data_IF_974693558106
#
_entry.id   IF_974693558106
#
_cell.length_a   1.000
_cell.length_b   1.000
_cell.length_c   1.000
_cell.angle_alpha   90.00
_cell.angle_beta   90.00
_cell.angle_gamma   90.00
#
_symmetry.space_group_name_H-M   'P 1'
#
loop_
_entity.id
_entity.type
_entity.pdbx_description
1 polymer ?
#
# COMPACT_ATOMS: atom_id res chain seq x y z
N UNK A 1 12.71 -8.18 14.65
CA UNK A 1 12.06 -6.78 14.33
C UNK A 1 12.73 -5.78 14.64
N UNK A 2 13.35 -5.53 15.80
CA UNK A 2 14.32 -4.75 16.12
C UNK A 2 15.50 -3.88 15.36
N UNK A 3 16.29 -4.93 14.35
CA UNK A 3 17.34 -4.80 13.46
C UNK A 3 16.59 -4.28 12.16
N UNK A 4 15.56 -4.57 11.92
CA UNK A 4 14.51 -3.97 10.51
C UNK A 4 14.23 -2.60 11.01
N UNK A 5 13.65 -1.85 12.36
CA UNK A 5 13.55 -0.89 12.36
C UNK A 5 14.41 -0.11 12.55
N UNK A 6 15.55 -0.58 13.19
CA UNK A 6 17.38 0.35 13.28
C UNK A 6 17.21 0.51 11.67
N UNK A 7 17.42 -0.04 10.75
CA UNK A 7 17.48 -0.20 9.16
C UNK A 7 16.46 1.05 8.94
N UNK A 8 15.79 1.62 9.75
CA UNK A 8 14.42 2.78 8.97
C UNK A 8 13.40 1.82 8.55
N UNK A 9 13.67 0.75 8.04
CA UNK A 9 12.28 -0.06 7.82
C UNK A 9 11.12 -0.07 8.88
N UNK A 10 10.10 -0.54 8.36
CA UNK A 10 8.92 -0.77 8.91
C UNK A 10 8.50 -2.14 8.98
N UNK A 11 7.38 -2.89 10.01
CA UNK A 11 6.69 -3.98 9.95
C UNK A 11 5.35 -3.65 10.86
N UNK A 12 4.97 -2.35 10.42
CA UNK A 12 3.58 -1.93 10.28
C UNK A 12 2.93 -2.50 8.80
N UNK A 13 2.00 -3.19 9.19
CA UNK A 13 0.76 -3.38 7.99
C UNK A 13 1.29 -4.79 7.11
N UNK A 14 2.74 -5.14 7.75
CA UNK A 14 3.07 -6.37 6.95
C UNK A 14 1.87 -8.05 7.09
N UNK A 15 1.05 -7.87 8.44
CA UNK A 15 0.09 -8.80 7.78
C UNK A 15 -1.15 -7.86 9.06
N UNK A 16 -2.22 -8.40 8.42
CA UNK A 16 -4.04 -7.22 8.65
C UNK A 16 -4.55 -7.56 7.94
N UNK A 17 -6.04 -6.81 8.31
CA UNK A 17 -7.49 -6.73 7.06
C UNK A 17 -6.71 -4.98 6.65
N UNK A 18 -5.76 -5.11 6.23
CA UNK A 18 -5.24 -3.37 5.89
C UNK A 18 -4.92 -3.02 4.25
N UNK A 19 -4.16 -2.16 4.15
CA UNK A 19 -3.63 -1.96 3.11
C UNK A 19 -1.95 -2.46 3.01
N UNK A 20 -1.70 -3.76 2.47
CA UNK A 20 -0.14 -3.98 2.70
C UNK A 20 0.66 -3.91 2.14
N UNK A 21 0.37 -3.73 0.65
CA UNK A 21 1.63 -3.20 -0.38
C UNK A 21 0.93 -3.07 -1.38
N UNK A 22 1.58 -1.98 -2.13
CA UNK A 22 1.82 -1.14 -3.15
C UNK A 22 2.73 -1.88 -4.04
N UNK A 23 2.43 -2.78 -4.99
CA UNK A 23 3.49 -2.85 -5.94
C UNK A 23 3.53 -2.50 -6.96
N UNK A 24 4.56 -2.41 -7.65
CA UNK A 24 4.85 -1.41 -8.92
C UNK A 24 5.68 -2.15 -9.77
N UNK A 25 5.54 -2.21 -11.12
CA UNK A 25 6.64 -2.88 -12.65
C UNK A 25 7.44 -1.47 -12.61
N UNK A 26 8.47 -1.07 -11.85
CA UNK A 26 8.91 0.37 -12.11
C UNK A 26 10.48 -0.08 -12.11
N UNK A 27 11.45 0.28 -12.79
CA UNK A 27 12.96 0.34 -12.43
C UNK A 27 13.01 1.77 -12.94
N UNK A 28 13.32 2.87 -12.17
CA UNK A 28 13.24 4.70 -12.35
C UNK A 28 14.49 4.42 -12.61
N UNK A 29 15.77 3.17 -12.88
CA UNK A 29 16.91 3.75 -13.76
C UNK A 29 16.64 3.56 -15.14
N UNK A 30 15.88 2.79 -15.85
CA UNK A 30 15.39 2.65 -16.83
C UNK A 30 14.82 3.38 -18.24
N UNK A 31 13.79 4.42 -17.62
CA UNK A 31 12.89 5.46 -17.85
C UNK A 31 12.77 6.38 -16.70
N UNK A 32 12.47 7.99 -17.48
CA UNK A 32 11.82 8.69 -16.83
C UNK A 32 10.24 7.94 -16.35
N UNK A 33 9.22 7.84 -17.30
CA UNK A 33 7.82 7.14 -17.13
C UNK A 33 8.29 6.50 -15.62
N UNK A 34 9.27 5.18 -15.68
CA UNK A 34 9.13 4.11 -14.76
C UNK A 34 9.60 5.08 -13.42
N UNK A 35 10.24 5.98 -13.57
CA UNK A 35 10.80 6.85 -11.88
C UNK A 35 9.05 8.11 -11.36
N UNK A 36 8.59 8.65 -12.28
CA UNK A 36 7.51 8.93 -11.96
C UNK A 36 6.18 8.18 -11.58
N UNK A 37 6.09 6.80 -12.16
CA UNK A 37 5.22 6.00 -11.69
C UNK A 37 5.67 5.55 -9.82
N UNK A 38 6.86 5.18 -10.38
CA UNK A 38 7.66 4.94 -8.64
C UNK A 38 7.18 5.92 -7.71
N UNK A 39 7.35 7.57 -8.13
CA UNK A 39 6.93 8.07 -7.42
C UNK A 39 5.75 8.09 -7.04
N UNK A 40 4.80 7.91 -7.85
CA UNK A 40 2.91 7.97 -7.34
C UNK A 40 3.39 6.74 -7.12
N UNK A 41 3.71 5.45 -6.92
CA UNK A 41 3.49 4.26 -5.98
C UNK A 41 3.84 4.59 -4.74
N UNK A 42 4.80 5.21 -4.06
CA UNK A 42 5.54 5.96 -2.82
C UNK A 42 4.30 6.40 -2.73
N UNK A 43 3.90 7.70 -2.94
CA UNK A 43 2.84 8.21 -2.35
C UNK A 43 1.83 7.98 -2.27
N UNK A 44 1.20 6.67 -2.88
CA UNK A 44 0.20 6.17 -2.94
C UNK A 44 0.49 5.26 -1.63
N UNK A 45 1.69 4.34 -1.21
CA UNK A 45 1.78 3.46 -0.27
C UNK A 45 2.15 4.30 0.87
N UNK A 46 2.27 5.44 0.72
CA UNK A 46 2.48 6.11 2.19
C UNK A 46 1.13 6.58 2.99
N UNK A 47 0.14 7.27 1.66
CA UNK A 47 -1.67 7.42 1.53
C UNK A 47 -2.17 6.34 2.53
N UNK A 48 -2.21 5.19 1.72
CA UNK A 48 -3.01 4.00 2.49
C UNK A 48 -2.37 3.18 3.51
N UNK A 49 -1.13 3.25 3.97
CA UNK A 49 -0.98 2.62 5.03
C UNK A 49 -1.44 2.65 6.34
N UNK A 50 -1.31 2.47 7.39
CA UNK A 50 -2.22 3.02 8.82
C UNK A 50 -1.27 4.42 9.25
N UNK A 51 -1.52 5.35 9.47
CA UNK A 51 -1.18 6.57 10.03
C UNK A 51 -1.12 6.32 11.99
N UNK A 52 -1.41 5.81 12.28
CA UNK A 52 -1.86 6.05 13.59
C UNK A 52 -1.36 4.73 14.81
N UNK A 53 -1.50 4.83 15.67
CA UNK A 53 -1.19 3.34 16.68
C UNK A 53 -2.53 2.92 16.97
N UNK A 54 -3.98 3.32 16.52
CA UNK A 54 -5.14 3.15 16.78
C UNK A 54 -5.24 1.54 17.11
N UNK A 55 -4.79 0.60 16.45
CA UNK A 55 -4.97 -0.47 16.75
C UNK A 55 -3.97 -1.43 17.63
N UNK A 56 -2.56 -0.68 18.07
CA UNK A 56 -1.97 -1.21 18.80
C UNK A 56 -2.24 -1.35 20.15
N UNK A 57 -1.92 -2.55 20.82
CA UNK A 57 -2.94 -2.62 22.07
C UNK A 57 -1.31 -3.58 22.95
N UNK A 58 -0.56 -3.38 24.28
CA UNK A 58 0.33 -3.92 24.61
C UNK A 58 -0.46 -4.83 25.74
N UNK A 59 -0.35 -5.85 25.94
CA UNK A 59 -1.11 -6.74 26.88
C UNK A 59 -0.65 -7.10 27.85
N UNK A 60 0.46 -7.26 28.93
CA UNK A 60 0.92 -7.96 29.98
C UNK A 60 0.46 -8.68 30.76
N UNK A 61 0.44 -10.14 30.79
CA UNK A 61 -0.78 -10.71 32.02
C UNK A 61 -2.21 -10.38 31.94
N UNK A 62 -2.74 -10.19 31.19
CA UNK A 62 -4.20 -10.04 30.78
C UNK A 62 -4.07 -8.43 31.47
N UNK A 63 -3.79 -7.79 31.73
CA UNK A 63 -3.17 -6.19 31.69
C UNK A 63 -3.16 -5.29 30.52
N UNK A 64 -3.96 -4.65 29.72
CA UNK A 64 -3.39 -3.55 29.00
C UNK A 64 -2.61 -2.53 29.63
N UNK A 65 -1.22 -2.34 29.09
CA UNK A 65 -0.55 -1.76 29.42
C UNK A 65 0.08 -0.28 28.66
N UNK A 66 -0.52 -0.24 27.46
CA UNK A 66 -0.34 0.56 26.55
C UNK A 66 -1.55 0.92 26.22
N UNK A 67 -2.75 1.64 26.32
CA UNK A 67 -3.56 2.17 25.98
C UNK A 67 -3.20 3.79 26.26
N UNK A 68 -2.78 4.69 25.68
CA UNK A 68 -2.56 5.53 25.69
C UNK A 68 -3.89 6.81 25.72
N UNK A 69 -5.35 6.01 25.87
CA UNK A 69 -6.69 6.38 26.22
C UNK A 69 -6.68 7.07 24.66
N UNK A 70 -6.34 7.52 23.93
CA UNK A 70 -6.67 8.44 22.73
C UNK A 70 -6.87 7.07 21.84
N UNK A 71 -8.14 6.67 21.63
CA UNK A 71 -8.76 5.74 20.33
C UNK A 71 -8.13 7.04 19.32
N UNK A 72 -7.23 7.17 18.62
CA UNK A 72 -6.81 8.00 17.30
C UNK A 72 -7.65 7.19 16.74
N UNK A 73 -8.54 7.67 15.86
CA UNK A 73 -9.03 7.26 14.26
C UNK A 73 -8.21 7.56 13.96
N UNK A 74 -8.26 6.16 12.44
CA UNK A 74 -7.34 5.99 12.00
C UNK A 74 -7.84 7.07 10.54
N UNK A 75 -7.11 7.81 9.64
CA UNK A 75 -8.13 8.99 8.69
C UNK A 75 -8.23 8.03 7.56
N UNK A 76 -7.65 6.80 6.91
CA UNK A 76 -8.66 6.38 5.81
C UNK A 76 -9.13 5.17 6.67
N UNK A 77 -8.41 4.51 7.55
CA UNK A 77 -9.65 3.11 7.66
C UNK A 77 -10.42 3.30 8.41
N UNK A 78 -10.48 4.48 9.42
CA UNK A 78 -11.49 4.47 10.52
C UNK A 78 -11.29 4.02 11.53
N UNK A 79 -12.51 3.80 12.26
CA UNK A 79 -12.53 2.87 13.41
C UNK A 79 -12.28 1.78 13.50
N UNK A 80 -12.61 0.97 12.23
CA UNK A 80 -12.78 -0.41 11.70
C UNK A 80 -11.56 -0.68 10.94
N UNK A 81 -10.96 -1.60 10.68
CA UNK A 81 -10.06 -1.76 9.96
C UNK A 81 -11.00 -2.45 8.44
N UNK A 82 -10.11 -2.64 7.33
CA UNK A 82 -10.92 -3.38 6.08
C UNK A 82 -11.56 -4.78 6.39
N UNK A 83 -12.41 -5.34 5.96
CA UNK A 83 -13.30 -6.42 6.01
C UNK A 83 -11.83 -7.89 5.62
N UNK A 84 -10.72 -6.98 5.04
CA UNK A 84 -9.72 -8.20 4.22
C UNK A 84 -8.46 -6.93 3.95
N UNK A 85 -7.70 -8.01 3.80
CA UNK A 85 -6.57 -6.89 3.04
C UNK A 85 -6.78 -7.02 1.86
N UNK A 86 -6.10 -5.36 1.29
CA UNK A 86 -6.06 -5.16 0.41
C UNK A 86 -4.64 -4.77 -0.28
N UNK A 87 -4.29 -4.93 -1.32
CA UNK A 87 -3.19 -5.00 -2.43
C UNK A 87 -3.39 -4.09 -3.64
N UNK A 88 -2.64 -3.31 -3.75
CA UNK A 88 -2.75 -2.45 -5.02
C UNK A 88 -1.18 -2.38 -6.16
N UNK A 89 -1.56 -2.55 -7.19
CA UNK A 89 -0.46 -2.99 -8.76
C UNK A 89 -1.10 -2.03 -9.02
N UNK A 90 0.69 -1.34 -9.88
CA UNK A 90 0.75 -0.35 -10.79
C UNK A 90 1.80 -1.20 -12.10
N UNK A 91 0.85 -1.10 -13.15
CA UNK A 91 1.06 -2.07 -14.77
C UNK A 91 1.78 -0.45 -15.20
N UNK A 92 3.03 -0.76 -15.69
CA UNK A 92 3.48 0.41 -17.10
C UNK A 92 2.88 -0.67 -18.28
N UNK A 93 2.43 -0.28 -18.93
CA UNK A 93 2.02 -0.98 -20.51
C UNK A 93 3.17 -1.22 -21.64
N UNK A 94 3.60 -1.23 -22.25
CA UNK A 94 3.05 -2.60 -22.26
C UNK A 94 3.58 -3.88 -21.62
N UNK A 95 3.99 -4.08 -20.82
CA UNK A 95 4.27 -5.24 -19.90
C UNK A 95 3.24 -5.32 -18.16
N UNK A 96 3.13 -6.20 -18.16
CA UNK A 96 1.95 -6.60 -16.64
C UNK A 96 3.27 -7.69 -15.90
N UNK A 97 4.20 -7.12 -15.38
CA UNK A 97 4.78 -8.53 -14.59
C UNK A 97 4.43 -8.32 -13.29
N UNK A 98 3.44 -7.82 -12.72
CA UNK A 98 3.07 -7.77 -11.57
C UNK A 98 1.37 -8.23 -11.58
N UNK A 99 1.29 -8.65 -12.55
CA UNK A 99 -0.17 -9.62 -12.87
C UNK A 99 -1.43 -8.44 -11.93
N UNK A 100 -1.60 -7.28 -12.97
CA UNK A 100 -1.98 -6.04 -12.39
C UNK A 100 -3.80 -6.83 -12.27
N UNK A 101 -4.50 -7.42 -12.70
CA UNK A 101 -5.38 -8.04 -12.71
C UNK A 101 -5.90 -9.50 -11.77
N UNK A 102 -4.44 -9.46 -10.77
CA UNK A 102 -4.72 -10.70 -9.76
C UNK A 102 -4.60 -9.43 -8.05
N UNK A 103 -4.30 -8.29 -8.26
CA UNK A 103 -4.44 -7.78 -7.49
C UNK A 103 -6.07 -6.70 -7.09
N UNK A 104 -6.32 -6.19 -5.88
CA UNK A 104 -7.48 -5.89 -5.49
C UNK A 104 -7.78 -4.81 -5.89
N UNK A 105 -6.80 -4.06 -6.18
CA UNK A 105 -7.05 -2.86 -7.15
C UNK A 105 -5.69 -2.63 -7.65
N UNK A 106 -6.09 -3.13 -9.51
CA UNK A 106 -5.25 -2.56 -10.41
C UNK A 106 -5.24 -1.23 -10.86
N UNK A 107 -3.70 -0.52 -11.38
CA UNK A 107 -4.08 0.84 -11.58
C UNK A 107 -2.72 0.23 -13.20
N UNK A 108 -3.25 1.07 -14.01
CA UNK A 108 -2.70 0.60 -15.05
C UNK A 108 -2.52 2.14 -15.62
N UNK A 109 -0.97 2.34 -15.88
CA UNK A 109 -0.52 4.00 -15.84
C UNK A 109 -0.98 4.36 -17.53
N UNK A 110 -1.12 5.60 -18.04
CA UNK A 110 -1.58 6.31 -19.55
C UNK A 110 -0.77 7.17 -19.52
N UNK A 111 -0.08 7.10 -20.62
CA UNK A 111 0.87 8.03 -21.11
C UNK A 111 0.63 9.02 -22.46
N UNK A 112 0.78 10.10 -22.80
CA UNK A 112 0.81 10.16 -23.80
C UNK A 112 1.51 10.51 -25.01
N UNK A 113 1.40 10.77 -26.08
CA UNK A 113 2.10 10.71 -27.24
C UNK A 113 4.20 11.54 -26.99
N UNK A 114 3.85 12.11 -26.09
CA UNK A 114 5.19 12.80 -24.99
C UNK A 114 5.96 11.68 -23.98
N UNK A 115 5.63 10.51 -23.68
CA UNK A 115 5.46 9.33 -22.19
C UNK A 115 5.45 10.15 -21.00
N UNK A 116 4.63 11.38 -21.54
CA UNK A 116 4.10 12.47 -19.80
C UNK A 116 3.18 11.18 -19.35
N UNK A 117 3.00 11.02 -17.98
CA UNK A 117 2.02 10.10 -17.10
C UNK A 117 0.78 11.14 -17.26
N UNK A 118 -0.15 10.45 -17.83
CA UNK A 118 -2.00 11.25 -17.75
C UNK A 118 -2.47 10.88 -16.43
N UNK A 119 -2.29 9.30 -16.10
CA UNK A 119 -3.45 9.48 -15.10
C UNK A 119 -3.15 7.57 -15.02
N UNK A 120 -3.98 7.06 -14.99
CA UNK A 120 -4.38 5.65 -14.26
C UNK A 120 -6.26 5.40 -14.64
N UNK A 121 -5.61 3.97 -15.60
CA UNK A 121 -7.01 3.29 -16.03
C UNK A 121 -7.15 2.43 -14.31
N UNK A 122 -8.42 2.35 -13.13
CA UNK A 122 -8.64 1.36 -12.24
C UNK A 122 -9.29 0.14 -12.86
N UNK A 123 -8.61 -0.97 -12.21
CA UNK A 123 -9.37 -2.15 -12.64
C UNK A 123 -9.43 -2.63 -11.31
N UNK A 124 -10.88 -2.57 -10.38
CA UNK A 124 -11.02 -3.31 -8.82
C UNK A 124 -11.66 -4.48 -8.95
N UNK A 125 -11.17 -4.89 -8.22
CA UNK A 125 -11.46 -6.68 -7.91
C UNK A 125 -10.08 -7.37 -8.64
N UNK A 126 -10.26 -9.00 -8.49
CA UNK A 126 -9.00 -9.66 -9.33
C UNK A 126 -8.65 -10.55 -8.06
N UNK A 127 -9.20 -10.60 -7.48
CA UNK A 127 -8.31 -11.38 -5.79
C UNK A 127 -8.65 -12.85 -6.09
N UNK A 128 -7.71 -14.16 -5.87
CA UNK A 128 -8.25 -15.20 -6.15
C UNK A 128 -8.76 -15.70 -5.42
N UNK A 129 -10.39 -15.31 -5.18
CA UNK A 129 -11.40 -15.94 -4.26
C UNK A 129 -12.54 -14.92 -4.41
N UNK A 130 -12.94 -13.91 -5.22
CA UNK A 130 -14.42 -13.84 -6.07
C UNK A 130 -15.12 -14.83 -6.25
#
# INVERSE_FOLDING_TARGET
MGAINAAGLSTLAACGDDVRNVIASVNPQIAATHAEVYDWAVKLMHYVKPQTTAYQELWIDKKERTSDGAHDEEPLLGKTYLPRKVKFGIAIPPYNDIDVFAQDMGLIAIFDKKNALQGFNLAPGGSMGA
#
